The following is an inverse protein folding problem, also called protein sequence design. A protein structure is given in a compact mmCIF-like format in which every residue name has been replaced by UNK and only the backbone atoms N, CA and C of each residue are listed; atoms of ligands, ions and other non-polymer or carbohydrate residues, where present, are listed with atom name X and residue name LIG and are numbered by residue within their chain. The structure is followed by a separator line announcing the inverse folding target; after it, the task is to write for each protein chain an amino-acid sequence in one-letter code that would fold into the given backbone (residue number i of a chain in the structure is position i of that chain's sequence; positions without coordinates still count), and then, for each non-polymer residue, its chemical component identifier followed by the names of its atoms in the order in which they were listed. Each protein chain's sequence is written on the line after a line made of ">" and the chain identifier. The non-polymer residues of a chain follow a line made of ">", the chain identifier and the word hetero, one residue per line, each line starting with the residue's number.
data_IF_366556168960
#
_entry.id   IF_366556168960
#
_cell.length_a   1.000
_cell.length_b   1.000
_cell.length_c   1.000
_cell.angle_alpha   90.00
_cell.angle_beta   90.00
_cell.angle_gamma   90.00
#
_symmetry.space_group_name_H-M   'P 1'
#
loop_
_entity.id
_entity.type
_entity.pdbx_description
1 polymer ?
#
# COMPACT_ATOMS: atom_id res chain seq x y z
N UNK A 1 27.45 -29.67 4.27
CA UNK A 1 26.94 -29.20 3.93
C UNK A 1 26.31 -28.35 4.52
N UNK A 2 26.30 -28.29 4.25
CA UNK A 2 25.53 -27.77 4.21
C UNK A 2 25.00 -26.76 4.00
N UNK A 3 25.09 -26.70 4.40
CA UNK A 3 24.26 -25.76 4.24
C UNK A 3 24.32 -25.18 4.11
N UNK A 4 24.56 -25.38 4.11
CA UNK A 4 24.62 -24.57 3.42
C UNK A 4 24.08 -23.83 3.74
N UNK A 5 23.67 -23.04 2.97
CA UNK A 5 22.80 -22.69 2.64
C UNK A 5 22.52 -22.52 2.96
N UNK A 6 22.67 -22.30 3.01
CA UNK A 6 22.13 -21.35 3.37
C UNK A 6 21.90 -20.70 3.37
N UNK A 7 22.11 -20.44 3.46
CA UNK A 7 21.71 -19.91 3.39
C UNK A 7 22.04 -18.77 3.44
N UNK A 8 22.26 -18.73 3.04
CA UNK A 8 22.08 -17.41 2.55
C UNK A 8 21.12 -16.86 1.75
N UNK A 9 20.98 -17.15 1.52
CA UNK A 9 20.68 -16.47 0.91
C UNK A 9 19.75 -15.75 1.09
N UNK A 10 20.13 -15.14 1.66
CA UNK A 10 19.46 -14.48 1.71
C UNK A 10 19.14 -13.44 1.59
N UNK A 11 19.77 -13.03 1.30
CA UNK A 11 20.02 -12.58 1.21
C UNK A 11 19.11 -11.89 0.10
N UNK A 12 19.23 -11.26 -0.60
CA UNK A 12 18.86 -11.27 -1.86
C UNK A 12 17.55 -10.92 -1.48
N UNK A 13 17.01 -9.92 -2.00
CA UNK A 13 15.53 -9.48 -1.47
C UNK A 13 15.01 -9.86 -2.62
N UNK A 14 13.97 -10.78 -2.22
CA UNK A 14 13.04 -11.37 -3.47
C UNK A 14 12.03 -10.66 -3.69
N UNK A 15 11.71 -10.76 -4.74
CA UNK A 15 9.96 -9.42 -4.82
C UNK A 15 9.09 -10.39 -4.18
N UNK A 16 9.31 -12.00 -3.65
CA UNK A 16 8.33 -12.14 -2.68
C UNK A 16 7.95 -11.57 -1.09
N UNK A 17 9.80 -11.44 -1.10
CA UNK A 17 10.15 -10.88 0.79
C UNK A 17 9.51 -9.25 0.34
N UNK A 18 9.10 -8.68 -0.07
CA UNK A 18 8.55 -7.21 -0.71
C UNK A 18 7.22 -7.26 -0.52
N UNK A 19 6.55 -8.68 -1.18
CA UNK A 19 5.33 -8.52 -0.73
C UNK A 19 4.80 -8.90 0.70
N UNK A 20 5.69 -9.80 0.87
CA UNK A 20 5.18 -10.18 2.28
C UNK A 20 5.58 -9.04 3.80
N UNK A 21 6.34 -8.09 3.22
CA UNK A 21 6.38 -7.13 3.87
C UNK A 21 5.43 -6.23 4.44
N UNK A 22 5.13 -5.85 3.02
CA UNK A 22 3.55 -5.38 2.63
C UNK A 22 2.76 -5.62 3.30
N UNK A 23 2.48 -7.36 3.10
CA UNK A 23 1.29 -7.73 3.95
C UNK A 23 1.69 -7.51 4.94
N UNK A 24 2.47 -7.60 5.92
CA UNK A 24 2.75 -7.27 7.58
C UNK A 24 1.88 -5.88 7.71
N UNK A 25 2.17 -4.88 7.14
CA UNK A 25 0.96 -4.07 7.60
C UNK A 25 -0.38 -4.25 7.32
N UNK A 26 -0.67 -4.86 5.99
CA UNK A 26 -1.84 -4.72 5.66
C UNK A 26 -2.63 -5.68 7.06
N UNK A 27 -2.12 -6.33 7.41
CA UNK A 27 -2.69 -7.12 7.91
C UNK A 27 -2.63 -6.84 9.62
N UNK A 28 -2.32 -5.77 9.77
CA UNK A 28 -2.45 -5.16 11.43
C UNK A 28 -3.65 -4.32 11.46
N UNK A 29 -3.72 -4.76 12.89
CA UNK A 29 -5.35 -4.04 13.38
C UNK A 29 -5.43 -3.09 13.16
N UNK A 30 -4.28 -2.08 13.33
CA UNK A 30 -4.38 -0.60 12.89
C UNK A 30 -4.57 0.05 11.44
N UNK A 31 -3.94 -0.75 10.13
CA UNK A 31 -4.39 -0.61 9.47
C UNK A 31 -5.94 -0.79 9.09
N UNK A 32 -6.31 -1.69 9.52
CA UNK A 32 -7.77 -2.23 9.07
C UNK A 32 -8.56 -1.45 9.89
N UNK A 33 -8.18 -0.42 10.76
CA UNK A 33 -9.09 -0.10 11.59
C UNK A 33 -8.83 1.20 10.58
N UNK A 34 -8.08 1.58 10.14
CA UNK A 34 -7.73 3.08 9.85
C UNK A 34 -7.88 3.36 8.41
N UNK A 35 -8.09 2.08 7.55
CA UNK A 35 -8.82 2.00 6.05
C UNK A 35 -10.58 2.04 6.26
N UNK A 36 -10.74 1.32 7.24
CA UNK A 36 -12.21 1.39 7.32
C UNK A 36 -12.37 2.70 7.67
N UNK A 37 -11.98 3.15 8.13
CA UNK A 37 -12.45 5.04 8.64
C UNK A 37 -12.32 5.48 7.25
N UNK A 38 -11.30 6.03 6.84
CA UNK A 38 -10.97 6.77 5.58
C UNK A 38 -11.83 6.11 4.73
N UNK A 39 -12.41 4.96 4.31
CA UNK A 39 -13.16 4.88 3.31
C UNK A 39 -14.78 4.89 3.87
N UNK A 40 -14.73 4.83 5.35
CA UNK A 40 -15.86 5.69 5.20
C UNK A 40 -16.73 6.81 5.21
N UNK A 41 -15.40 7.85 5.50
CA UNK A 41 -15.10 9.60 5.47
C UNK A 41 -14.97 9.80 3.78
N UNK A 42 -14.46 9.03 2.90
CA UNK A 42 -14.20 8.84 1.51
C UNK A 42 -15.06 7.79 0.89
N UNK A 43 -15.90 7.60 0.70
CA UNK A 43 -15.84 6.30 -0.21
C UNK A 43 -16.65 6.17 -1.83
N UNK A 44 -15.92 7.84 -2.16
CA UNK A 44 -16.19 7.93 -3.37
C UNK A 44 -14.69 7.53 -4.21
N UNK A 45 -14.33 7.95 -5.15
CA UNK A 45 -12.97 7.67 -6.01
C UNK A 45 -12.84 9.02 -5.85
N UNK A 46 -11.58 9.87 -5.38
CA UNK A 46 -11.30 11.07 -5.31
C UNK A 46 -11.09 11.53 -6.47
N UNK A 47 -10.14 10.64 -7.38
CA UNK A 47 -9.95 11.31 -8.74
C UNK A 47 -10.83 11.27 -9.41
N UNK A 48 -12.08 10.49 -9.38
CA UNK A 48 -12.78 10.33 -10.35
C UNK A 48 -13.87 12.02 -9.72
N UNK A 49 -13.83 12.08 -8.45
CA UNK A 49 -14.25 13.29 -8.77
C UNK A 49 -13.80 14.60 -8.73
N UNK A 50 -12.83 14.53 -8.76
CA UNK A 50 -11.67 15.78 -9.71
C UNK A 50 -12.50 16.21 -10.63
N UNK A 51 -12.80 15.02 -11.42
CA UNK A 51 -13.05 15.15 -13.22
C UNK A 51 -14.46 14.95 -12.91
N UNK A 52 -15.27 15.69 -12.19
CA UNK A 52 -16.89 15.39 -11.83
C UNK A 52 -16.90 14.38 -11.51
N UNK A 53 -16.89 12.78 -11.86
CA UNK A 53 -17.62 12.08 -12.09
C UNK A 53 -18.27 11.18 -10.46
N UNK A 54 -19.04 10.75 -10.34
CA UNK A 54 -19.30 10.18 -9.16
C UNK A 54 -19.37 8.40 -9.43
N UNK A 55 -18.40 7.73 -8.57
CA UNK A 55 -18.02 6.65 -8.61
C UNK A 55 -17.54 6.33 -7.41
N UNK A 56 -17.75 4.34 -7.06
CA UNK A 56 -17.58 4.35 -5.86
C UNK A 56 -16.13 3.68 -5.59
N UNK A 57 -15.44 4.31 -4.84
CA UNK A 57 -14.02 3.79 -4.22
C UNK A 57 -13.84 2.42 -3.80
N UNK A 58 -12.87 2.01 -4.74
CA UNK A 58 -12.75 0.41 -4.13
C UNK A 58 -11.42 -0.29 -3.47
N UNK A 59 -10.63 0.85 -3.47
CA UNK A 59 -9.15 0.84 -2.93
C UNK A 59 -8.76 1.95 -2.37
N UNK A 60 -8.11 1.73 -1.05
CA UNK A 60 -7.27 2.71 -0.53
C UNK A 60 -5.78 2.84 -0.73
N UNK A 61 -5.19 3.70 -1.31
CA UNK A 61 -3.78 4.15 -1.86
C UNK A 61 -3.30 4.79 -1.37
N UNK A 62 -1.76 4.57 -0.76
CA UNK A 62 -0.98 5.18 -0.34
C UNK A 62 -0.35 6.16 -1.27
N UNK A 63 -0.34 7.78 -1.04
CA UNK A 63 0.11 8.79 -2.19
C UNK A 63 1.30 8.59 -2.26
N UNK A 64 2.26 8.20 -1.04
CA UNK A 64 3.80 7.99 -1.14
C UNK A 64 3.52 6.39 -0.80
N UNK A 65 4.51 5.44 -1.08
CA UNK A 65 4.42 3.84 -0.93
C UNK A 65 5.05 3.90 0.51
N UNK A 66 4.39 3.46 0.95
CA UNK A 66 5.27 2.81 2.37
C UNK A 66 6.29 2.46 1.92
N UNK A 67 6.61 1.35 1.22
CA UNK A 67 7.73 0.93 0.89
C UNK A 67 8.85 1.63 0.20
N UNK A 68 8.67 2.65 0.16
CA UNK A 68 9.72 3.46 -0.46
C UNK A 68 10.87 4.10 0.33
N UNK A 69 10.66 3.73 1.54
CA UNK A 69 11.84 3.77 2.35
C UNK A 69 11.91 2.27 3.33
N UNK A 70 12.84 2.29 3.66
CA UNK A 70 13.54 0.94 4.47
C UNK A 70 13.50 1.08 6.05
N UNK A 71 13.43 1.87 6.56
CA UNK A 71 13.25 2.03 8.17
C UNK A 71 11.63 1.69 8.35
N UNK A 72 11.50 0.70 9.20
CA UNK A 72 10.33 0.05 9.36
C UNK A 72 9.51 0.83 10.12
N UNK A 73 10.35 1.96 10.77
CA UNK A 73 9.24 3.04 11.54
C UNK A 73 8.46 3.75 10.60
N UNK A 74 9.48 4.41 9.34
CA UNK A 74 8.73 5.14 8.49
C UNK A 74 7.90 4.51 7.99
N UNK A 75 8.29 3.40 7.75
CA UNK A 75 7.04 2.50 6.88
C UNK A 75 5.38 2.41 7.72
N UNK A 76 6.14 2.37 8.66
CA UNK A 76 4.63 2.57 9.12
C UNK A 76 4.39 3.86 9.59
N UNK A 77 4.63 5.07 9.66
CA UNK A 77 4.34 6.53 9.54
C UNK A 77 3.76 6.30 8.44
N UNK A 78 4.37 6.22 7.57
CA UNK A 78 3.67 6.18 5.67
C UNK A 78 2.36 5.79 5.61
N UNK A 79 2.32 4.46 6.22
CA UNK A 79 1.15 3.46 5.63
C UNK A 79 -0.06 3.86 6.78
N UNK A 80 0.08 4.22 8.02
CA UNK A 80 -0.87 4.69 8.99
C UNK A 80 -1.08 6.09 8.84
N UNK A 81 -0.49 7.18 7.86
CA UNK A 81 -0.84 8.80 7.83
C UNK A 81 -1.92 8.99 6.75
N UNK A 82 -3.08 9.60 7.91
CA UNK A 82 -4.42 9.40 6.92
C UNK A 82 -3.98 10.51 5.65
N UNK A 83 -3.61 11.88 5.62
CA UNK A 83 -3.11 12.50 4.80
C UNK A 83 -2.06 11.58 3.32
N UNK A 84 -1.59 10.89 3.92
CA UNK A 84 -1.04 10.06 2.64
C UNK A 84 -2.32 8.90 2.03
N UNK A 85 -3.36 8.83 2.38
CA UNK A 85 -3.54 7.71 1.80
C UNK A 85 -5.06 8.74 0.36
N UNK A 86 -5.72 7.81 -0.42
CA UNK A 86 -6.70 7.99 -1.20
C UNK A 86 -7.19 7.10 -1.80
N UNK A 87 -9.09 7.58 -1.76
CA UNK A 87 -9.79 6.54 -1.72
C UNK A 87 -9.45 6.59 -3.51
N UNK A 88 -9.81 5.51 -4.09
CA UNK A 88 -9.70 5.20 -5.74
C UNK A 88 -10.30 4.38 -6.06
N UNK A 89 -11.20 4.48 -7.17
CA UNK A 89 -11.96 3.20 -8.14
C UNK A 89 -10.95 2.11 -8.44
N UNK A 90 -11.32 0.72 -9.25
CA UNK A 90 -10.31 0.08 -9.66
C UNK A 90 -9.70 0.36 -10.45
N UNK A 91 -10.23 1.13 -11.47
CA UNK A 91 -9.66 1.89 -12.74
C UNK A 91 -8.35 2.49 -12.47
N UNK A 92 -8.99 3.38 -11.00
CA UNK A 92 -7.79 4.66 -11.30
C UNK A 92 -6.58 4.15 -10.33
N UNK A 93 -6.93 3.23 -9.47
CA UNK A 93 -6.10 2.45 -9.15
C UNK A 93 -5.11 1.40 -9.70
N UNK A 94 -5.65 1.04 -10.45
CA UNK A 94 -4.71 0.35 -11.78
C UNK A 94 -3.94 1.19 -12.45
N UNK A 95 -4.67 2.53 -12.73
CA UNK A 95 -3.58 3.46 -13.31
C UNK A 95 -2.39 4.00 -12.94
N UNK A 96 -2.73 3.68 -11.46
CA UNK A 96 -1.36 4.85 -10.81
C UNK A 96 -0.99 3.54 -10.82
N UNK A 97 -0.99 2.23 -10.49
CA UNK A 97 0.01 0.82 -10.15
C UNK A 97 0.82 1.24 -11.98
N UNK A 98 0.44 1.11 -12.99
CA UNK A 98 0.79 1.12 -14.24
C UNK A 98 2.13 2.29 -14.32
N UNK A 99 1.34 3.34 -13.46
CA UNK A 99 2.44 4.45 -14.21
C UNK A 99 3.54 4.41 -12.99
N UNK A 100 3.47 3.80 -11.94
CA UNK A 100 4.22 3.45 -11.09
C UNK A 100 5.26 2.68 -11.43
N UNK A 101 6.09 2.47 -11.79
CA UNK A 101 7.23 1.85 -12.03
C UNK A 101 7.47 0.54 -11.06
N UNK A 102 7.19 -0.08 -10.54
CA UNK A 102 7.80 -0.63 -9.34
C UNK A 102 7.89 -1.84 -9.38
#
# INVERSE_FOLDING_TARGET
>A
MPTINKGCNKRKIQPSNRRKERQLIYNTPEWKKLSKAFKMAHPLCQECLEKGIIKEAKHIHHIQSFMSVDDELKRKELAYDWSNLQSLCVECHNNKHHNHQE
#
